data_IF_282815513935
#
_entry.id   IF_282815513935
#
_cell.length_a   1.000
_cell.length_b   1.000
_cell.length_c   1.000
_cell.angle_alpha   90.00
_cell.angle_beta   90.00
_cell.angle_gamma   90.00
#
_symmetry.space_group_name_H-M   'P 1'
#
loop_
_entity.id
_entity.type
_entity.pdbx_description
1 polymer ?
#
# COMPACT_ATOMS: atom_id res chain seq x y z
N UNK A 1 28.55 -11.35 -4.96
CA UNK A 1 29.65 -12.75 -5.04
C UNK A 1 29.52 -12.70 -6.71
N UNK A 2 31.01 -12.88 -6.71
CA UNK A 2 31.20 -13.25 -8.76
C UNK A 2 30.60 -14.35 -9.05
N UNK A 3 30.43 -14.56 -9.96
CA UNK A 3 29.68 -15.51 -10.85
C UNK A 3 30.75 -17.15 -11.31
N UNK A 4 31.68 -16.72 -10.52
CA UNK A 4 33.03 -17.89 -10.96
C UNK A 4 32.79 -19.11 -9.66
N UNK A 5 32.11 -18.29 -8.63
CA UNK A 5 31.45 -19.86 -7.35
C UNK A 5 29.86 -20.68 -7.87
N UNK A 6 29.60 -20.10 -9.10
CA UNK A 6 28.47 -21.09 -9.43
C UNK A 6 28.62 -21.73 -10.68
N UNK A 7 28.12 -23.50 -10.12
CA UNK A 7 28.67 -24.20 -11.70
C UNK A 7 27.26 -23.63 -12.74
N UNK A 8 27.59 -23.11 -13.63
CA UNK A 8 26.67 -22.82 -14.49
C UNK A 8 26.09 -23.29 -15.42
N UNK A 9 26.48 -25.04 -15.63
CA UNK A 9 26.04 -25.60 -16.54
C UNK A 9 24.69 -26.06 -15.85
N UNK A 10 24.27 -25.85 -14.33
CA UNK A 10 23.61 -26.46 -13.63
C UNK A 10 22.32 -25.41 -13.60
N UNK A 11 22.24 -24.12 -13.76
CA UNK A 11 21.56 -23.02 -13.76
C UNK A 11 20.12 -23.62 -14.34
N UNK A 12 19.22 -23.27 -13.99
CA UNK A 12 17.57 -23.52 -14.19
C UNK A 12 17.68 -21.99 -14.83
N UNK A 13 17.34 -21.08 -13.78
CA UNK A 13 16.41 -19.71 -14.50
C UNK A 13 17.08 -18.34 -13.38
N UNK A 14 16.89 -17.86 -14.18
CA UNK A 14 17.14 -16.23 -13.60
C UNK A 14 15.95 -15.27 -13.04
N UNK A 15 15.93 -15.19 -11.95
CA UNK A 15 14.53 -13.94 -11.86
C UNK A 15 15.40 -12.69 -11.43
N UNK A 16 14.37 -11.40 -12.34
CA UNK A 16 15.04 -10.02 -12.11
C UNK A 16 13.94 -9.02 -11.80
N UNK A 17 14.41 -7.86 -11.33
CA UNK A 17 12.97 -7.24 -10.90
C UNK A 17 12.12 -6.67 -12.08
N UNK A 18 12.86 -4.94 -12.63
CA UNK A 18 12.33 -4.50 -13.62
C UNK A 18 12.73 -4.72 -15.37
N UNK A 19 12.01 -4.39 -16.32
CA UNK A 19 12.68 -4.95 -17.78
C UNK A 19 13.61 -4.20 -18.24
N UNK A 20 13.89 -2.88 -17.81
CA UNK A 20 15.23 -2.35 -18.40
C UNK A 20 16.80 -2.66 -18.89
N UNK A 21 17.29 -2.82 -17.56
CA UNK A 21 18.37 -3.58 -17.53
C UNK A 21 18.79 -5.25 -17.54
N UNK A 22 17.40 -5.49 -16.93
CA UNK A 22 17.72 -6.92 -16.66
C UNK A 22 17.44 -7.21 -17.64
N UNK A 23 16.37 -7.70 -18.34
CA UNK A 23 16.35 -8.10 -20.01
C UNK A 23 17.36 -8.57 -20.77
N UNK A 24 18.59 -7.33 -20.84
CA UNK A 24 19.45 -7.36 -21.91
C UNK A 24 20.28 -8.38 -21.55
N UNK A 25 20.83 -8.08 -19.91
CA UNK A 25 21.71 -9.24 -19.20
C UNK A 25 21.12 -10.69 -18.91
N UNK A 26 19.17 -11.01 -19.41
CA UNK A 26 19.32 -12.28 -19.79
C UNK A 26 19.66 -12.72 -21.05
N UNK A 27 18.73 -11.31 -22.24
CA UNK A 27 19.43 -12.14 -23.63
C UNK A 27 20.47 -12.25 -23.92
N UNK A 28 21.68 -11.56 -23.39
CA UNK A 28 23.13 -11.88 -22.92
C UNK A 28 23.47 -13.11 -22.68
N UNK A 29 23.29 -13.69 -21.08
CA UNK A 29 23.21 -14.68 -20.47
C UNK A 29 22.57 -15.74 -21.45
N UNK A 30 21.60 -15.75 -21.96
CA UNK A 30 21.15 -16.70 -22.76
C UNK A 30 22.11 -17.26 -24.32
N UNK A 31 22.36 -15.71 -24.65
CA UNK A 31 23.13 -16.47 -25.62
C UNK A 31 24.29 -17.39 -25.44
N UNK A 32 25.33 -16.52 -24.31
CA UNK A 32 26.36 -17.26 -23.58
C UNK A 32 26.19 -18.44 -23.51
N UNK A 33 25.30 -19.17 -22.56
CA UNK A 33 24.43 -20.25 -21.95
C UNK A 33 24.13 -21.24 -23.52
N UNK A 34 23.86 -20.51 -24.08
CA UNK A 34 23.31 -21.66 -25.50
C UNK A 34 24.55 -21.62 -25.88
N UNK A 35 25.79 -21.11 -26.64
CA UNK A 35 26.97 -21.10 -26.93
C UNK A 35 27.86 -22.47 -25.97
N UNK A 36 27.67 -22.17 -24.35
CA UNK A 36 28.66 -22.57 -23.93
C UNK A 36 28.18 -24.10 -23.80
N UNK A 37 26.78 -24.69 -23.70
CA UNK A 37 26.06 -25.49 -23.13
C UNK A 37 25.33 -26.46 -24.00
N UNK A 38 25.76 -26.13 -25.11
CA UNK A 38 24.97 -27.19 -26.22
C UNK A 38 24.13 -26.94 -26.96
N UNK A 39 23.55 -25.63 -26.80
CA UNK A 39 22.18 -25.18 -27.07
C UNK A 39 21.00 -24.91 -26.27
N UNK A 40 21.65 -25.50 -24.79
CA UNK A 40 20.53 -25.04 -23.68
C UNK A 40 20.10 -23.65 -23.49
N UNK A 41 18.88 -23.40 -22.47
CA UNK A 41 18.77 -22.09 -22.91
C UNK A 41 17.56 -22.15 -21.38
N UNK A 42 17.84 -21.51 -20.25
CA UNK A 42 17.34 -20.57 -18.87
C UNK A 42 15.87 -20.67 -18.98
N UNK A 43 15.14 -21.10 -18.03
CA UNK A 43 14.08 -20.35 -18.23
C UNK A 43 13.19 -19.36 -17.77
N UNK A 44 12.74 -18.75 -18.47
CA UNK A 44 12.86 -16.81 -18.37
C UNK A 44 10.99 -17.24 -18.16
N UNK A 45 11.18 -16.51 -16.64
CA UNK A 45 9.84 -16.43 -16.05
C UNK A 45 9.40 -14.68 -16.34
N UNK A 46 10.28 -14.04 -16.83
CA UNK A 46 9.62 -12.20 -17.12
C UNK A 46 10.80 -11.56 -15.76
N UNK A 47 10.12 -10.51 -15.92
CA UNK A 47 10.23 -9.56 -14.71
C UNK A 47 9.28 -10.34 -13.43
N UNK A 48 9.78 -9.42 -12.32
CA UNK A 48 9.24 -9.81 -11.09
C UNK A 48 7.61 -9.26 -11.06
N UNK A 49 6.61 -10.00 -10.88
CA UNK A 49 5.37 -10.09 -11.13
C UNK A 49 4.86 -9.04 -9.91
N UNK A 50 5.22 -9.74 -8.48
CA UNK A 50 5.03 -8.76 -7.13
C UNK A 50 5.53 -6.78 -7.58
N UNK A 51 6.35 -6.33 -8.64
CA UNK A 51 6.28 -5.33 -9.06
C UNK A 51 5.43 -4.74 -9.54
N UNK A 52 5.10 -5.48 -10.35
CA UNK A 52 3.61 -5.00 -11.18
C UNK A 52 2.44 -4.74 -10.52
N UNK A 53 2.11 -5.69 -9.62
CA UNK A 53 1.23 -5.63 -8.32
C UNK A 53 1.65 -4.08 -8.05
N UNK A 54 2.51 -4.08 -7.07
CA UNK A 54 2.99 -2.73 -6.26
C UNK A 54 2.93 -1.48 -6.90
N UNK A 55 3.08 -1.37 -8.34
CA UNK A 55 2.79 -0.35 -9.03
C UNK A 55 1.02 -0.01 -9.63
N UNK A 56 0.97 -1.11 -9.82
CA UNK A 56 -0.73 -1.24 -9.88
C UNK A 56 -1.48 -0.97 -8.87
N UNK A 57 -1.34 -0.75 -7.72
CA UNK A 57 -1.69 -0.74 -6.34
C UNK A 57 -1.91 0.98 -6.17
N UNK A 58 -0.34 0.92 -6.34
CA UNK A 58 0.34 2.59 -6.21
C UNK A 58 -0.66 3.32 -7.26
N UNK A 59 -0.74 2.84 -8.52
CA UNK A 59 -1.60 3.73 -9.69
C UNK A 59 -3.36 4.05 -9.14
N UNK A 60 -3.52 3.00 -8.45
CA UNK A 60 -5.21 2.91 -8.15
C UNK A 60 -5.07 4.23 -7.14
N UNK A 61 -4.55 4.22 -5.97
CA UNK A 61 -4.50 4.86 -4.93
C UNK A 61 -4.00 6.48 -5.33
N UNK A 62 -3.00 6.60 -6.04
CA UNK A 62 -2.34 7.96 -6.81
C UNK A 62 -3.45 9.22 -6.48
N UNK A 63 -4.61 9.25 -6.55
CA UNK A 63 -5.53 10.22 -6.49
C UNK A 63 -5.88 10.49 -5.50
N UNK A 64 -5.62 9.81 -4.37
CA UNK A 64 -5.79 10.02 -2.67
C UNK A 64 -5.04 10.77 -1.79
N UNK A 65 -3.93 10.51 -2.76
CA UNK A 65 -2.35 11.16 -1.66
C UNK A 65 -2.38 10.48 -0.23
N UNK A 66 -2.92 9.23 -0.47
CA UNK A 66 -2.98 8.71 0.92
C UNK A 66 -1.22 8.22 1.65
N UNK A 67 -0.52 8.15 0.16
CA UNK A 67 1.09 8.28 0.72
C UNK A 67 1.59 9.87 1.33
N UNK A 68 1.16 10.52 0.45
CA UNK A 68 1.49 12.15 1.00
C UNK A 68 0.87 11.98 2.50
N UNK A 69 -0.30 11.87 3.14
CA UNK A 69 -0.75 11.87 4.59
C UNK A 69 0.08 11.18 5.30
N UNK A 70 0.27 10.02 4.69
CA UNK A 70 1.34 9.06 6.03
C UNK A 70 2.51 9.25 6.03
N UNK A 71 3.52 9.34 4.80
CA UNK A 71 4.77 10.07 5.02
C UNK A 71 4.54 11.57 5.96
N UNK A 72 3.37 12.45 5.70
CA UNK A 72 3.66 13.65 6.45
C UNK A 72 3.43 13.36 8.33
N UNK A 73 2.54 12.40 8.68
CA UNK A 73 2.31 12.02 9.85
C UNK A 73 3.70 11.29 10.23
N UNK A 74 4.38 10.63 9.55
CA UNK A 74 5.94 9.94 9.99
C UNK A 74 6.31 11.44 10.36
N UNK A 75 6.49 12.02 9.25
CA UNK A 75 7.54 13.28 9.22
C UNK A 75 7.52 14.41 10.04
N UNK A 76 6.11 14.36 10.83
CA UNK A 76 5.64 15.39 11.60
C UNK A 76 6.74 15.28 13.13
N UNK A 77 6.95 13.82 13.38
CA UNK A 77 7.20 13.44 14.27
C UNK A 77 9.20 12.73 14.29
N UNK A 78 9.17 12.50 13.26
CA UNK A 78 10.61 12.04 12.60
C UNK A 78 11.64 12.76 13.28
N UNK A 79 12.88 12.22 14.09
CA UNK A 79 14.01 12.84 14.22
C UNK A 79 13.33 14.98 15.21
N UNK A 80 12.21 14.67 16.10
CA UNK A 80 12.08 16.20 16.43
C UNK A 80 12.07 15.57 17.51
N UNK A 81 12.81 15.88 18.95
CA UNK A 81 12.36 15.41 20.39
C UNK A 81 11.35 16.00 20.93
N UNK A 82 11.22 16.97 20.76
CA UNK A 82 10.45 18.36 21.52
C UNK A 82 8.77 17.71 21.03
N UNK A 83 8.54 17.78 19.93
CA UNK A 83 7.70 17.52 19.17
C UNK A 83 6.97 16.23 19.44
N UNK A 84 7.84 15.22 20.00
CA UNK A 84 6.93 14.14 20.54
C UNK A 84 6.92 14.20 21.95
N UNK A 85 8.09 15.01 22.74
CA UNK A 85 7.40 14.99 24.25
C UNK A 85 6.13 15.65 24.49
N UNK A 86 5.67 16.93 23.36
CA UNK A 86 4.78 17.90 23.31
C UNK A 86 3.27 16.71 23.36
N UNK A 87 3.49 15.72 22.09
CA UNK A 87 2.48 14.62 21.70
C UNK A 87 2.34 13.56 23.14
N UNK A 88 3.24 13.26 23.56
CA UNK A 88 2.96 12.24 24.82
C UNK A 88 2.45 13.33 25.95
N UNK A 89 2.54 14.29 26.19
CA UNK A 89 1.97 15.23 27.16
C UNK A 89 1.04 15.45 26.74
N UNK A 90 0.22 15.78 25.84
CA UNK A 90 -0.98 16.12 25.35
C UNK A 90 -1.93 14.70 25.39
N UNK A 91 -1.39 13.88 24.79
CA UNK A 91 -2.62 13.12 23.77
C UNK A 91 -2.25 11.47 24.96
N UNK A 92 -1.00 11.59 25.94
CA UNK A 92 -0.73 10.17 26.35
C UNK A 92 -0.07 9.04 25.45
N UNK A 93 -0.73 9.34 24.47
CA UNK A 93 -0.13 7.99 23.51
C UNK A 93 2.07 8.21 23.35
N UNK A 94 2.10 7.29 23.54
CA UNK A 94 3.56 6.74 23.21
C UNK A 94 3.36 5.99 21.86
N UNK A 95 2.57 5.73 20.97
CA UNK A 95 2.49 5.37 19.63
C UNK A 95 2.86 6.53 18.78
N UNK A 96 3.71 6.30 17.70
CA UNK A 96 3.86 7.10 16.32
C UNK A 96 3.60 6.74 14.95
N UNK A 97 3.60 7.13 13.93
CA UNK A 97 3.29 7.34 12.57
C UNK A 97 4.62 6.15 12.60
N UNK A 98 4.08 5.37 11.44
CA UNK A 98 5.57 4.41 10.85
C UNK A 98 6.09 5.10 9.35
N UNK A 99 7.29 5.17 9.15
CA UNK A 99 7.91 5.71 7.72
C UNK A 99 7.03 4.70 6.39
N UNK A 100 6.81 5.57 5.31
CA UNK A 100 6.14 4.65 4.46
C UNK A 100 6.97 4.33 3.03
N UNK A 101 7.00 3.33 2.82
CA UNK A 101 8.36 3.04 1.56
C UNK A 101 7.21 2.86 0.22
N UNK A 102 7.76 4.40 -0.57
CA UNK A 102 7.31 4.67 -1.76
C UNK A 102 7.42 3.26 -2.85
N UNK A 103 8.16 2.70 -3.09
CA UNK A 103 9.02 1.82 -3.92
C UNK A 103 7.61 0.02 -4.01
N UNK A 104 7.57 0.14 -2.14
CA UNK A 104 6.45 -1.30 -1.69
C UNK A 104 5.45 -0.83 -1.13
N UNK A 105 4.33 -0.34 -2.15
CA UNK A 105 3.06 0.00 -1.35
C UNK A 105 2.17 -1.12 -0.58
N UNK A 106 1.97 -2.52 -1.60
CA UNK A 106 1.45 -3.39 -0.76
C UNK A 106 2.05 -3.57 0.92
N UNK A 107 3.53 -3.39 0.63
CA UNK A 107 3.96 -3.76 2.33
C UNK A 107 3.89 -2.61 3.32
N UNK A 108 3.11 -1.74 3.16
CA UNK A 108 2.98 -0.73 3.77
C UNK A 108 1.63 -1.00 4.62
N UNK A 109 0.52 -2.08 4.73
CA UNK A 109 -0.62 -2.72 5.51
C UNK A 109 -0.15 -2.47 7.34
N UNK A 110 0.98 -2.27 7.30
CA UNK A 110 1.61 -2.38 9.02
C UNK A 110 1.25 -0.03 9.16
N UNK A 111 2.03 0.32 8.11
CA UNK A 111 1.96 1.69 7.78
C UNK A 111 0.41 2.38 8.20
N UNK A 112 -0.39 2.06 7.42
CA UNK A 112 -1.71 2.22 7.44
C UNK A 112 -2.82 1.84 8.39
N UNK A 113 -2.15 0.85 9.03
CA UNK A 113 -2.93 0.48 10.08
C UNK A 113 -2.45 1.25 11.36
N UNK A 114 -1.09 1.24 11.63
CA UNK A 114 -0.72 2.46 12.69
C UNK A 114 -0.87 4.10 12.52
N UNK A 115 -1.45 4.47 11.45
CA UNK A 115 -1.54 5.89 10.91
C UNK A 115 -3.43 5.28 11.58
N UNK A 116 -4.02 4.57 11.10
CA UNK A 116 -5.35 4.45 11.65
C UNK A 116 -5.50 4.53 13.20
N UNK A 117 -4.38 3.75 13.83
CA UNK A 117 -4.35 3.69 15.51
C UNK A 117 -3.92 5.16 16.09
N UNK A 118 -3.33 5.61 15.40
CA UNK A 118 -2.48 6.96 16.12
C UNK A 118 -3.93 8.15 15.36
N UNK A 119 -4.22 7.59 14.36
CA UNK A 119 -5.37 9.53 13.92
C UNK A 119 -6.23 10.05 15.16
N UNK A 120 -6.80 9.30 16.20
CA UNK A 120 -7.67 10.21 17.39
C UNK A 120 -6.73 10.82 17.65
N UNK A 121 -5.33 10.07 18.71
CA UNK A 121 -4.67 11.05 19.19
C UNK A 121 -3.93 12.02 18.25
N UNK A 122 -3.67 11.89 17.00
CA UNK A 122 -3.30 13.11 16.23
C UNK A 122 -4.06 13.96 15.95
N UNK A 123 -5.43 13.56 16.42
CA UNK A 123 -6.54 14.81 16.19
C UNK A 123 -6.33 15.39 17.95
N UNK A 124 -6.04 15.15 19.00
CA UNK A 124 -5.84 15.70 19.87
C UNK A 124 -4.87 16.39 19.92
N UNK A 125 -3.72 16.08 19.02
CA UNK A 125 -2.79 17.39 19.24
C UNK A 125 -2.20 18.18 17.82
N UNK A 126 -3.25 17.92 17.20
CA UNK A 126 -3.71 19.35 16.46
C UNK A 126 -4.92 20.26 16.74
N UNK A 127 -6.15 19.74 17.96
CA UNK A 127 -6.57 20.54 18.62
C UNK A 127 -5.93 21.40 19.58
N UNK A 128 -4.47 21.29 20.07
CA UNK A 128 -3.72 22.07 21.34
C UNK A 128 -3.01 22.77 20.10
N UNK A 129 -3.16 22.59 19.26
CA UNK A 129 -1.86 23.30 18.53
C UNK A 129 -3.11 24.43 17.70
N UNK A 130 -4.35 24.17 17.46
CA UNK A 130 -5.29 25.52 17.07
C UNK A 130 -5.50 26.08 18.50
N UNK A 131 -5.53 25.70 19.91
CA UNK A 131 -5.80 26.06 20.90
C UNK A 131 -4.47 27.29 21.45
N UNK A 132 -3.59 27.19 20.62
CA UNK A 132 -1.89 27.74 20.44
C UNK A 132 -1.24 27.39 21.97
N UNK A 133 -1.96 25.88 22.56
CA UNK A 133 -0.83 25.25 23.61
C UNK A 133 0.30 25.08 23.56
N UNK A 134 0.46 25.34 22.15
CA UNK A 134 1.65 24.10 21.38
C UNK A 134 2.24 25.04 20.65
N UNK A 135 3.83 25.08 19.91
CA UNK A 135 4.34 25.91 18.91
C UNK A 135 3.73 25.58 17.61
N UNK A 136 3.19 26.44 16.51
CA UNK A 136 2.99 25.98 15.58
C UNK A 136 3.84 25.31 14.75
N UNK A 137 4.18 24.32 14.30
CA UNK A 137 5.21 23.45 13.73
C UNK A 137 5.66 24.07 12.37
N UNK A 138 4.90 24.76 11.71
CA UNK A 138 5.30 25.47 10.24
C UNK A 138 6.18 25.03 9.35
N UNK A 139 5.60 23.75 8.94
CA UNK A 139 6.11 22.71 7.96
C UNK A 139 5.29 22.58 7.26
N UNK A 140 5.25 22.20 5.98
CA UNK A 140 4.65 21.33 5.08
C UNK A 140 3.61 20.24 5.07
N UNK A 141 4.30 19.23 6.33
CA UNK A 141 4.25 18.00 6.92
C UNK A 141 2.85 18.36 7.71
N UNK A 142 2.95 19.02 8.70
CA UNK A 142 1.70 20.07 9.30
C UNK A 142 0.62 20.08 8.43
N UNK A 143 0.57 21.26 7.34
CA UNK A 143 -0.34 21.71 6.36
C UNK A 143 -1.15 20.68 5.52
N UNK A 144 -0.41 19.63 5.40
CA UNK A 144 -0.60 18.49 4.64
C UNK A 144 -1.76 17.55 5.57
N UNK A 145 -1.28 17.72 7.08
CA UNK A 145 -1.81 16.67 8.10
C UNK A 145 -3.36 17.50 8.61
N UNK A 146 -3.10 19.05 7.99
CA UNK A 146 -4.01 19.69 8.91
C UNK A 146 -5.31 19.16 7.48
N UNK A 147 -4.59 19.51 6.24
CA UNK A 147 -5.93 19.24 4.84
C UNK A 147 -6.75 18.10 5.26
N UNK A 148 -6.30 17.19 5.27
CA UNK A 148 -6.40 15.72 5.76
C UNK A 148 -7.19 15.65 6.77
N UNK A 149 -6.71 16.44 8.04
CA UNK A 149 -7.78 16.59 9.42
C UNK A 149 -8.78 17.00 8.48
N UNK A 150 -9.28 18.08 7.80
CA UNK A 150 -10.36 19.05 7.32
C UNK A 150 -11.53 18.23 6.23
N UNK A 151 -10.56 17.28 5.24
CA UNK A 151 -11.23 16.01 4.50
C UNK A 151 -12.16 15.36 5.04
N UNK A 152 -13.54 14.78 4.96
CA UNK A 152 -14.16 14.09 5.93
C UNK A 152 -14.03 12.70 5.26
N UNK A 153 -13.53 12.83 4.24
CA UNK A 153 -13.31 11.07 3.64
C UNK A 153 -12.34 10.93 3.93
N UNK A 154 -10.89 11.39 4.50
CA UNK A 154 -9.70 11.17 4.81
C UNK A 154 -9.87 9.39 5.54
N UNK A 155 -10.30 9.52 6.48
CA UNK A 155 -10.47 8.07 6.95
C UNK A 155 -11.01 7.21 6.25
N UNK A 156 -12.14 7.23 5.18
CA UNK A 156 -12.48 6.53 4.63
C UNK A 156 -11.82 5.85 3.58
N UNK A 157 -10.49 6.68 3.28
CA UNK A 157 -9.95 6.72 2.01
C UNK A 157 -8.45 5.47 2.34
N UNK A 158 -8.53 5.91 3.56
CA UNK A 158 -7.01 5.19 4.70
C UNK A 158 -8.13 3.80 5.17
N UNK A 159 -9.09 3.61 5.16
CA UNK A 159 -10.05 1.92 5.48
C UNK A 159 -9.88 1.56 4.28
N UNK A 160 -10.08 2.39 3.45
CA UNK A 160 -10.20 1.72 1.67
C UNK A 160 -8.51 1.01 1.56
N UNK A 161 -7.63 1.93 1.92
CA UNK A 161 -6.41 1.68 1.60
C UNK A 161 -5.97 -0.03 2.53
N UNK A 162 -6.29 0.44 3.44
CA UNK A 162 -6.15 -0.40 4.48
C UNK A 162 -6.69 -2.28 3.97
N UNK A 163 -8.22 -1.63 3.79
CA UNK A 163 -9.01 -3.75 2.98
C UNK A 163 -8.07 -3.73 1.82
N UNK A 164 -8.07 -3.19 0.69
CA UNK A 164 -7.30 -3.44 0.00
C UNK A 164 -6.39 -4.08 0.39
N UNK A 165 -5.23 -3.67 0.61
CA UNK A 165 -4.16 -4.00 1.15
C UNK A 165 -3.76 -5.36 1.55
N UNK A 166 -4.88 -5.27 3.04
CA UNK A 166 -5.04 -6.70 3.53
C UNK A 166 -5.42 -7.79 2.61
N UNK A 167 -6.27 -7.46 1.90
CA UNK A 167 -6.75 -8.60 0.74
C UNK A 167 -5.28 -9.12 0.28
N UNK A 168 -4.34 -8.61 -0.04
CA UNK A 168 -3.65 -8.45 -0.87
C UNK A 168 -2.03 -9.56 -0.20
N UNK A 169 -2.39 -8.92 1.39
CA UNK A 169 -1.59 -9.54 2.58
C UNK A 169 -0.85 -11.27 2.03
N UNK A 170 -2.05 -12.09 2.26
CA UNK A 170 -1.93 -13.11 2.44
C UNK A 170 -0.74 -13.60 0.74
N UNK A 171 -1.25 -12.68 -0.47
CA UNK A 171 -0.49 -13.02 -1.38
C UNK A 171 0.95 -12.71 -1.58
N UNK A 172 1.14 -11.58 -0.89
CA UNK A 172 2.27 -11.09 -0.55
C UNK A 172 3.06 -12.04 -0.07
N UNK A 173 2.79 -12.53 1.12
CA UNK A 173 3.67 -13.55 2.57
C UNK A 173 3.56 -14.77 1.30
N UNK A 174 3.05 -15.63 0.29
CA UNK A 174 3.46 -16.68 -0.16
C UNK A 174 4.23 -16.51 -1.12
N UNK A 175 4.41 -15.02 -1.85
CA UNK A 175 5.18 -14.79 -3.47
C UNK A 175 6.40 -14.05 -2.85
N UNK A 176 6.59 -13.62 -1.70
CA UNK A 176 7.75 -13.19 -1.05
C UNK A 176 8.79 -14.11 -0.45
N UNK A 177 8.90 -15.45 -0.92
CA UNK A 177 9.51 -16.94 0.05
C UNK A 177 10.78 -17.25 -1.13
N UNK A 178 11.68 -18.01 -0.67
CA UNK A 178 12.74 -18.56 -1.48
C UNK A 178 11.97 -20.05 -2.36
N UNK A 179 10.39 -20.43 -1.37
CA UNK A 179 9.71 -21.36 -1.90
C UNK A 179 9.57 -21.70 -3.72
N UNK A 180 9.55 -22.67 -4.38
CA UNK A 180 9.41 -22.82 -5.58
C UNK A 180 7.58 -22.59 -5.81
N UNK A 181 7.15 -21.37 -5.60
CA UNK A 181 5.65 -20.91 -5.71
C UNK A 181 5.04 -20.76 -7.36
N UNK A 182 6.38 -19.81 -7.60
CA UNK A 182 6.03 -19.51 -9.49
C UNK A 182 4.94 -20.36 -9.83
N UNK A 183 5.11 -21.46 -10.12
CA UNK A 183 3.99 -22.07 -11.16
C UNK A 183 2.35 -22.16 -10.79
N UNK A 184 1.76 -21.45 -9.33
CA UNK A 184 0.79 -21.19 -9.04
C UNK A 184 0.50 -19.41 -9.18
N UNK A 185 1.46 -19.06 -9.48
CA UNK A 185 0.91 -17.30 -9.74
C UNK A 185 -0.24 -16.94 -9.86
N UNK A 186 -0.06 -17.59 -11.54
CA UNK A 186 -1.44 -16.84 -12.50
C UNK A 186 -2.66 -17.08 -11.49
N UNK A 187 -2.27 -18.67 -11.29
CA UNK A 187 -4.25 -18.92 -10.69
C UNK A 187 -3.99 -18.36 -9.66
N UNK A 188 -3.18 -18.55 -8.76
CA UNK A 188 -3.61 -17.80 -7.32
C UNK A 188 -4.18 -16.19 -7.50
N UNK A 189 -3.48 -15.70 -8.50
CA UNK A 189 -3.25 -13.66 -8.88
C UNK A 189 -4.92 -13.74 -9.25
N UNK A 190 -5.73 -14.80 -10.32
CA UNK A 190 -6.75 -14.74 -10.76
C UNK A 190 -7.90 -14.85 -9.81
N UNK A 191 -7.68 -15.77 -8.63
CA UNK A 191 -8.29 -15.98 -7.13
C UNK A 191 -8.31 -14.62 -6.78
N UNK A 192 -7.09 -13.96 -6.50
CA UNK A 192 -7.31 -12.85 -5.42
C UNK A 192 -8.21 -11.54 -6.34
N UNK A 193 -8.00 -11.33 -7.48
CA UNK A 193 -8.90 -10.64 -8.14
C UNK A 193 -10.23 -10.73 -8.42
N UNK A 194 -10.40 -11.81 -8.22
CA UNK A 194 -12.12 -12.19 -8.08
C UNK A 194 -12.57 -11.64 -6.60
N UNK A 195 -11.37 -12.05 -5.05
CA UNK A 195 -12.45 -11.55 -4.04
C UNK A 195 -12.44 -9.97 -4.36
N UNK A 196 -11.25 -9.39 -4.84
CA UNK A 196 -11.26 -8.04 -5.16
C UNK A 196 -12.43 -7.20 -5.65
N UNK A 197 -12.82 -7.71 -6.79
CA UNK A 197 -14.14 -7.52 -7.89
C UNK A 197 -15.66 -7.98 -6.71
N UNK A 198 -15.20 -9.28 -5.90
CA UNK A 198 -16.86 -9.18 -5.67
C UNK A 198 -16.58 -8.76 -4.33
N UNK A 199 -15.60 -7.96 -3.32
CA UNK A 199 -15.74 -7.08 -2.51
C UNK A 199 -16.21 -5.94 -3.11
N UNK A 200 -16.04 -5.38 -4.12
CA UNK A 200 -16.17 -3.90 -4.16
C UNK A 200 -17.56 -4.29 -5.49
N UNK A 201 -17.88 -5.20 -5.28
CA UNK A 201 -19.58 -5.04 -6.42
C UNK A 201 -20.57 -5.23 -5.49
N UNK A 202 -20.32 -6.08 -3.89
CA UNK A 202 -20.92 -6.21 -2.98
C UNK A 202 -20.93 -4.47 -2.07
N UNK A 203 -19.80 -4.08 -1.58
CA UNK A 203 -20.00 -2.71 -1.29
C UNK A 203 -20.63 -2.03 -2.26
N UNK A 204 -20.67 -1.86 -3.37
CA UNK A 204 -21.60 -1.33 -4.68
C UNK A 204 -23.33 -1.50 -4.69
N UNK A 205 -23.24 -2.95 -4.22
CA UNK A 205 -24.83 -3.52 -3.96
C UNK A 205 -25.42 -2.59 -2.96
N UNK A 206 -24.82 -3.15 -1.91
CA UNK A 206 -25.33 -2.70 -0.29
C UNK A 206 -25.38 -0.94 -0.34
N UNK A 207 -24.76 -0.35 -0.72
CA UNK A 207 -24.36 1.59 -1.66
C UNK A 207 -25.69 1.37 -1.87
N UNK A 208 -26.05 0.80 -2.92
CA UNK A 208 -27.38 1.19 -3.83
C UNK A 208 -28.32 0.75 -3.35
N UNK A 209 -28.99 0.03 -2.32
CA UNK A 209 -29.84 -1.00 -1.58
C UNK A 209 -30.13 0.20 -0.77
N UNK A 210 -28.79 0.68 -0.06
CA UNK A 210 -29.16 1.51 1.29
C UNK A 210 -29.96 2.68 0.58
N UNK A 211 -29.34 3.54 -0.20
CA UNK A 211 -29.76 5.05 -1.24
C UNK A 211 -30.80 4.43 -1.64
N UNK A 212 -31.19 3.52 -2.21
CA UNK A 212 -32.87 2.96 -2.72
C UNK A 212 -33.74 2.91 -1.37
N UNK A 213 -33.27 2.52 -0.36
CA UNK A 213 -33.82 2.72 0.93
C UNK A 213 -34.31 3.56 1.03
N UNK A 214 -33.12 4.55 1.36
CA UNK A 214 -33.50 6.36 2.28
C UNK A 214 -34.14 6.83 1.36
N UNK A 215 -34.24 6.62 -0.07
CA UNK A 215 -35.06 7.33 -1.05
C UNK A 215 -36.49 7.07 -0.28
N UNK A 216 -36.99 5.80 -0.52
CA UNK A 216 -38.00 4.90 -0.54
C UNK A 216 -38.97 5.36 1.04
N UNK A 217 -37.67 5.37 2.29
CA UNK A 217 -38.39 5.79 3.31
C UNK A 217 -38.46 7.66 3.18
N UNK A 218 -37.96 7.97 2.49
CA UNK A 218 -37.81 9.58 2.75
C UNK A 218 -39.32 10.18 1.53
N UNK A 219 -39.28 9.19 0.52
CA UNK A 219 -41.04 8.87 -0.28
C UNK A 219 -41.79 9.00 0.24
N UNK A 220 -42.10 7.80 0.99
CA UNK A 220 -43.07 7.04 2.15
C UNK A 220 -42.94 8.13 3.40
N UNK A 221 -42.55 9.03 3.75
CA UNK A 221 -42.80 9.77 4.68
C UNK A 221 -43.40 11.15 4.20
N UNK A 222 -43.03 11.72 2.73
CA UNK A 222 -43.18 12.73 2.20
C UNK A 222 -44.71 12.68 1.61
N UNK A 223 -45.08 11.16 1.38
CA UNK A 223 -46.49 10.75 0.74
C UNK A 223 -47.78 10.44 1.88
N UNK A 224 -47.12 10.27 3.52
CA UNK A 224 -47.99 9.96 4.28
C UNK A 224 -47.98 11.81 5.41
N UNK A 225 -47.53 12.58 4.74
CA UNK A 225 -47.82 14.06 5.00
C UNK A 225 -48.76 14.91 4.51
N UNK A 226 -49.31 14.65 3.39
CA UNK A 226 -50.72 14.83 2.97
C UNK A 226 -51.85 14.44 3.04
#
# INVERSE_FOLDING_TARGET
QSLDQLDNSRLMSVSMDGPNVNFKFLELLQLDHAENYGGAQLVSIGSCGLHILHNAFKAGFSMWHVDKILKAMHTLFHHVPARREDYVRITKCTVFPQPFCSQRWLENLPVIERALAVWPSLKLYLDALHRKELPNPKKASFDTIETAHNDPLTIAKMHFFMTVARTFDPFMRKYQTNEPVMPFFGKDLAELFKVIIYSIWVVSLVAINLSAYILFVYLFISFNCF
#
